data_IF_308560911272
#
_entry.id   IF_308560911272
#
_cell.length_a   1.000
_cell.length_b   1.000
_cell.length_c   1.000
_cell.angle_alpha   90.00
_cell.angle_beta   90.00
_cell.angle_gamma   90.00
#
_symmetry.space_group_name_H-M   'P 1'
#
loop_
_entity.id
_entity.type
_entity.pdbx_description
1 polymer ?
#
# COMPACT_ATOMS: atom_id res chain seq x y z
N UNK A 1 6.14 17.27 0.91
CA UNK A 1 7.07 18.02 0.61
C UNK A 1 7.51 19.46 0.28
N UNK A 2 8.28 19.67 1.48
CA UNK A 2 8.27 21.19 1.90
C UNK A 2 8.61 22.03 0.54
N UNK A 3 9.41 21.69 -0.57
CA UNK A 3 9.54 22.23 -1.70
C UNK A 3 8.77 21.86 -2.64
N UNK A 4 7.62 21.63 -2.72
CA UNK A 4 6.28 20.99 -3.63
C UNK A 4 5.46 22.32 -3.79
N UNK A 5 5.92 22.44 -5.57
CA UNK A 5 5.06 23.74 -5.84
C UNK A 5 3.62 23.56 -6.14
N UNK A 6 3.07 21.95 -6.12
CA UNK A 6 1.38 22.50 -6.65
C UNK A 6 1.07 21.49 -4.82
N UNK A 7 2.06 20.84 -4.26
CA UNK A 7 1.09 20.23 -3.07
C UNK A 7 1.23 21.54 -2.23
N UNK A 8 1.85 22.76 -1.83
CA UNK A 8 2.04 23.88 -1.48
C UNK A 8 0.90 24.64 -1.82
N UNK A 9 0.66 24.92 -2.95
CA UNK A 9 -0.52 25.74 -4.00
C UNK A 9 -2.10 25.03 -3.33
N UNK A 10 -2.13 23.98 -3.77
CA UNK A 10 -3.44 22.80 -2.85
C UNK A 10 -3.74 23.15 -1.14
N UNK A 11 -2.70 23.19 -0.74
CA UNK A 11 -2.77 23.21 1.18
C UNK A 11 -3.10 24.87 1.02
N UNK A 12 -2.35 25.63 0.62
CA UNK A 12 -2.23 27.21 0.91
C UNK A 12 -3.83 28.09 0.28
N UNK A 13 -3.83 27.45 -0.87
CA UNK A 13 -4.76 28.18 -1.78
C UNK A 13 -5.67 28.02 -2.06
N UNK A 14 -6.41 26.46 -1.95
CA UNK A 14 -7.45 25.71 -2.86
C UNK A 14 -8.03 25.52 -1.09
N UNK A 15 -9.91 25.93 -1.47
CA UNK A 15 -10.78 25.89 -0.39
C UNK A 15 -12.07 24.45 -1.03
N UNK A 16 -12.92 23.77 0.32
CA UNK A 16 -13.59 23.39 -0.29
C UNK A 16 -14.86 24.22 -1.16
N UNK A 17 -14.86 23.67 -2.71
CA UNK A 17 -15.76 24.25 -3.62
C UNK A 17 -15.30 24.79 -4.73
N UNK A 18 -14.01 25.03 -4.81
CA UNK A 18 -12.81 25.73 -5.78
C UNK A 18 -12.89 24.66 -7.45
N UNK A 19 -12.88 24.94 -7.66
CA UNK A 19 -13.07 24.33 -9.11
C UNK A 19 -11.24 23.88 -9.71
N UNK A 20 -11.09 22.97 -10.00
CA UNK A 20 -9.41 22.59 -10.67
C UNK A 20 -9.21 21.61 -11.78
N UNK A 21 -8.51 21.55 -12.21
CA UNK A 21 -8.08 21.17 -13.96
C UNK A 21 -7.31 20.40 -13.23
N UNK A 22 -8.05 18.89 -13.51
CA UNK A 22 -7.69 17.41 -13.10
C UNK A 22 -6.99 16.76 -14.65
N UNK A 23 -5.73 15.81 -14.96
CA UNK A 23 -5.83 15.26 -16.21
C UNK A 23 -6.36 13.74 -15.92
N UNK A 24 -7.01 13.04 -17.01
CA UNK A 24 -7.05 11.98 -16.72
C UNK A 24 -6.07 11.12 -16.05
N UNK A 25 -6.05 10.13 -15.50
CA UNK A 25 -5.17 9.25 -14.93
C UNK A 25 -4.34 8.58 -15.79
N UNK A 26 -3.35 8.48 -15.23
CA UNK A 26 -2.60 7.38 -16.51
C UNK A 26 -1.17 6.59 -16.00
N UNK A 27 -0.68 5.53 -16.59
CA UNK A 27 -0.18 4.86 -15.76
C UNK A 27 -0.53 2.91 -15.96
N UNK A 28 0.32 2.12 -15.44
CA UNK A 28 0.12 0.71 -15.18
C UNK A 28 -0.30 0.42 -13.80
N UNK A 29 0.10 0.82 -13.04
CA UNK A 29 -0.52 0.42 -11.96
C UNK A 29 -1.72 0.40 -10.95
N UNK A 30 -2.51 0.08 -11.40
CA UNK A 30 -4.15 -0.46 -11.31
C UNK A 30 -4.33 -2.24 -11.32
N UNK A 31 -5.73 -2.15 -10.55
CA UNK A 31 -5.99 -3.83 -9.98
C UNK A 31 -6.12 -4.30 -11.69
N UNK A 32 -5.65 -5.81 -11.84
CA UNK A 32 -6.02 -6.52 -12.70
C UNK A 32 -7.14 -7.05 -11.97
N UNK A 33 -7.94 -7.58 -13.29
CA UNK A 33 -9.26 -8.20 -13.34
C UNK A 33 -9.44 -9.85 -12.86
N UNK A 34 -10.04 -10.47 -12.31
CA UNK A 34 -9.58 -11.87 -11.92
C UNK A 34 -10.28 -11.96 -10.39
N UNK A 35 -10.01 -12.79 -10.28
CA UNK A 35 -10.29 -13.41 -8.38
C UNK A 35 -9.60 -13.62 -8.11
N UNK A 36 -7.88 -13.93 -7.92
CA UNK A 36 -6.47 -14.17 -7.72
C UNK A 36 -6.64 -13.69 -6.12
N UNK A 37 -6.15 -13.94 -5.38
CA UNK A 37 -5.78 -13.39 -4.07
C UNK A 37 -4.70 -11.99 -4.18
N UNK A 38 -5.30 -11.15 -3.80
CA UNK A 38 -4.64 -10.25 -3.74
C UNK A 38 -3.65 -9.82 -2.33
N UNK A 39 -2.24 -9.38 -2.86
CA UNK A 39 -1.03 -9.10 -1.38
C UNK A 39 -1.14 -7.70 -1.85
N UNK A 40 -1.31 -6.88 -0.98
CA UNK A 40 -1.26 -5.00 -0.91
C UNK A 40 -0.17 -4.71 0.22
N UNK A 41 1.05 -4.42 -0.33
CA UNK A 41 2.06 -4.04 0.52
C UNK A 41 2.28 -2.20 0.19
N UNK A 42 2.86 -1.96 1.52
CA UNK A 42 3.36 -0.31 0.85
C UNK A 42 4.13 -0.23 1.74
N UNK A 43 4.97 1.41 2.01
CA UNK A 43 5.60 1.78 2.77
C UNK A 43 5.34 3.75 2.88
N UNK A 44 4.96 4.16 4.08
CA UNK A 44 4.97 5.24 3.49
C UNK A 44 3.66 5.82 3.36
N UNK A 45 3.97 7.17 2.22
CA UNK A 45 2.82 7.43 1.40
C UNK A 45 2.31 6.58 0.38
N UNK A 46 3.16 5.40 0.25
CA UNK A 46 2.91 4.29 -0.64
C UNK A 46 1.62 3.88 -0.75
N UNK A 47 0.81 3.96 0.97
CA UNK A 47 -0.41 3.79 0.80
C UNK A 47 -1.41 4.28 0.07
N UNK A 48 -1.17 5.50 -0.52
CA UNK A 48 -2.18 5.86 -1.32
C UNK A 48 -2.64 5.10 -2.40
N UNK A 49 -1.63 4.74 -3.36
CA UNK A 49 -2.68 4.17 -4.85
C UNK A 49 -2.64 2.47 -3.99
N UNK A 50 -2.09 2.22 -2.94
CA UNK A 50 -2.17 0.72 -2.41
C UNK A 50 -3.96 0.99 -2.02
N UNK A 51 -4.31 2.06 -0.87
CA UNK A 51 -5.52 1.88 -0.66
C UNK A 51 -6.60 2.36 -1.62
N UNK A 52 -6.40 3.09 -2.77
CA UNK A 52 -7.27 2.56 -4.17
C UNK A 52 -7.54 2.00 -4.61
N UNK A 53 -6.95 0.79 -4.68
CA UNK A 53 -6.48 -0.33 -5.10
C UNK A 53 -7.68 -1.70 -3.95
N UNK A 54 -7.77 -1.18 -2.75
CA UNK A 54 -7.97 -1.87 -1.90
C UNK A 54 -9.73 -1.50 -1.49
N UNK A 55 -9.64 -0.16 -2.04
CA UNK A 55 -11.32 0.76 -1.70
C UNK A 55 -11.75 -0.22 -3.51
N UNK A 56 -11.13 -0.01 -4.11
CA UNK A 56 -11.89 -0.74 -5.61
C UNK A 56 -12.27 -2.10 -5.20
N UNK A 57 -11.54 -2.80 -4.29
CA UNK A 57 -11.94 -4.49 -4.74
C UNK A 57 -13.24 -4.12 -2.90
N UNK A 58 -12.66 -3.36 -1.92
CA UNK A 58 -13.95 -3.60 -1.13
C UNK A 58 -15.28 -3.24 -2.15
N UNK A 59 -15.36 -2.39 -2.52
CA UNK A 59 -17.00 -2.11 -3.63
C UNK A 59 -16.92 -3.10 -4.59
N UNK A 60 -16.39 -3.67 -5.79
CA UNK A 60 -16.79 -4.74 -6.64
C UNK A 60 -16.32 -6.12 -6.45
N UNK A 61 -15.54 -6.34 -5.37
CA UNK A 61 -15.20 -7.93 -5.46
C UNK A 61 -14.68 -8.44 -3.72
N UNK A 62 -16.02 -7.38 -2.88
CA UNK A 62 -15.17 -8.01 -1.40
C UNK A 62 -15.18 -9.41 -1.09
N UNK A 63 -15.50 -10.02 -1.89
CA UNK A 63 -15.43 -11.85 -1.45
C UNK A 63 -13.89 -12.45 -1.94
N UNK A 64 -13.26 -11.62 -3.04
CA UNK A 64 -12.02 -11.54 -3.04
C UNK A 64 -10.77 -11.27 -1.85
N UNK A 65 -9.80 -12.81 -1.72
CA UNK A 65 -9.08 -12.29 -0.75
C UNK A 65 -8.16 -11.40 -0.78
N UNK A 66 -7.95 -10.83 0.54
CA UNK A 66 -7.23 -9.53 0.46
C UNK A 66 -5.90 -9.49 1.83
N UNK A 67 -4.68 -9.52 1.44
CA UNK A 67 -4.08 -9.32 2.62
C UNK A 67 -3.13 -7.89 2.38
N UNK A 68 -3.23 -6.88 3.75
CA UNK A 68 -2.22 -6.02 3.45
C UNK A 68 -0.91 -6.02 3.91
N UNK A 69 -0.19 -5.47 3.95
CA UNK A 69 1.31 -5.03 4.79
C UNK A 69 1.51 -3.82 4.58
N UNK A 70 1.23 -3.29 5.83
CA UNK A 70 1.87 -1.49 5.35
C UNK A 70 3.32 -1.19 6.41
N UNK A 71 3.91 -0.81 6.23
CA UNK A 71 5.26 -0.24 7.03
C UNK A 71 5.13 1.42 7.26
N UNK A 72 5.53 1.78 8.08
CA UNK A 72 5.11 2.98 8.73
C UNK A 72 6.55 3.09 10.08
N UNK A 73 6.41 4.51 10.46
CA UNK A 73 8.24 4.67 11.11
C UNK A 73 7.14 4.13 12.49
N UNK A 74 6.11 4.93 12.70
CA UNK A 74 5.32 4.93 13.81
C UNK A 74 3.84 4.88 13.69
N UNK A 75 2.66 4.77 15.03
CA UNK A 75 1.62 4.94 14.70
C UNK A 75 1.31 5.97 14.06
N UNK A 76 1.63 7.27 14.33
CA UNK A 76 1.44 8.25 13.92
C UNK A 76 1.65 8.72 12.62
N UNK A 77 2.74 8.01 11.97
CA UNK A 77 3.43 8.28 10.43
C UNK A 77 2.44 6.89 9.29
N UNK A 78 1.45 6.64 10.39
CA UNK A 78 0.46 5.62 9.16
C UNK A 78 -0.12 6.42 9.02
N UNK A 79 -0.21 7.16 7.44
CA UNK A 79 -1.86 7.91 6.86
C UNK A 79 -2.70 6.90 6.70
N UNK A 80 -4.07 8.05 6.39
CA UNK A 80 -5.40 7.11 5.57
C UNK A 80 -4.98 5.98 6.99
N UNK A 81 -5.00 5.90 8.03
CA UNK A 81 -5.11 4.69 9.27
C UNK A 81 -6.50 4.34 9.38
N UNK A 82 -7.38 4.96 9.36
CA UNK A 82 -8.93 5.21 9.22
C UNK A 82 -9.20 4.10 7.97
N UNK A 83 -9.73 5.11 6.55
CA UNK A 83 -9.81 4.46 5.53
C UNK A 83 -9.20 2.66 4.98
N UNK A 84 -8.12 2.43 5.57
CA UNK A 84 -7.41 1.02 5.27
C UNK A 84 -8.33 0.40 6.32
N UNK A 85 -8.61 0.55 7.67
CA UNK A 85 -9.32 -0.41 7.96
C UNK A 85 -10.70 -0.22 8.16
N UNK A 86 -11.45 0.82 7.60
CA UNK A 86 -12.78 0.58 6.70
C UNK A 86 -12.63 -0.01 5.62
N UNK A 87 -11.79 -0.39 4.98
CA UNK A 87 -11.91 -0.18 3.73
C UNK A 87 -11.94 -2.37 3.92
N UNK A 88 -10.78 -2.77 4.75
CA UNK A 88 -10.28 -3.95 5.15
C UNK A 88 -11.63 -4.84 6.10
N UNK A 89 -11.93 -3.73 6.54
CA UNK A 89 -13.54 -4.11 7.45
C UNK A 89 -14.42 -4.45 6.50
N UNK A 90 -14.51 -4.40 5.24
CA UNK A 90 -15.75 -4.29 4.19
C UNK A 90 -15.41 -5.75 3.37
N UNK A 91 -14.31 -6.40 3.46
CA UNK A 91 -13.91 -7.98 2.64
C UNK A 91 -14.25 -8.58 3.64
N UNK A 92 -14.64 -9.90 3.65
CA UNK A 92 -15.01 -10.73 3.80
C UNK A 92 -13.93 -12.20 4.30
N UNK A 93 -13.13 -12.04 3.77
CA UNK A 93 -11.31 -12.13 3.84
C UNK A 93 -10.40 -11.52 3.95
N UNK A 94 -10.25 -9.94 4.36
CA UNK A 94 -9.51 -9.06 4.60
C UNK A 94 -8.71 -9.47 5.80
N UNK A 95 -7.32 -9.24 5.76
CA UNK A 95 -5.99 -9.18 6.74
C UNK A 95 -5.66 -7.93 6.70
N UNK A 96 -5.24 -7.06 7.64
CA UNK A 96 -4.35 -5.84 7.74
C UNK A 96 -2.93 -6.21 9.07
N UNK A 97 -1.89 -5.87 8.74
CA UNK A 97 -0.48 -5.98 9.51
C UNK A 97 0.40 -4.99 9.06
N UNK A 98 0.62 -4.18 10.18
CA UNK A 98 1.34 -3.13 10.02
C UNK A 98 2.94 -3.31 10.52
N UNK A 99 3.86 -2.93 9.98
CA UNK A 99 4.99 -2.83 10.97
C UNK A 99 6.04 -1.29 10.87
N UNK A 100 5.97 -1.23 12.36
CA UNK A 100 6.26 -0.22 12.88
C UNK A 100 8.17 0.19 13.37
N UNK A 101 8.60 0.55 12.51
CA UNK A 101 9.93 0.59 12.08
C UNK A 101 10.65 1.25 13.24
N UNK A 102 10.69 2.18 13.93
CA UNK A 102 11.01 3.03 14.49
C UNK A 102 10.73 3.30 16.29
N UNK A 103 8.84 2.51 16.34
CA UNK A 103 8.28 2.14 17.44
C UNK A 103 8.80 1.40 18.58
N UNK A 104 9.50 1.64 19.91
CA UNK A 104 9.46 0.77 20.98
C UNK A 104 8.49 -0.18 21.48
N UNK A 105 7.25 0.95 21.18
CA UNK A 105 5.74 0.63 22.59
C UNK A 105 4.90 1.47 21.29
N UNK A 106 3.53 0.66 21.48
CA UNK A 106 2.91 1.59 20.94
C UNK A 106 1.54 1.71 21.97
N UNK A 107 0.84 2.92 21.59
CA UNK A 107 0.08 3.47 23.02
C UNK A 107 -1.32 2.71 22.27
N UNK A 108 -1.73 2.42 20.59
CA UNK A 108 -2.26 2.16 20.54
C UNK A 108 -2.63 0.03 19.89
N UNK A 109 -3.50 -0.87 21.34
CA UNK A 109 -3.38 -1.88 21.24
C UNK A 109 -3.97 -2.37 19.94
N UNK A 110 -3.35 -2.53 19.35
CA UNK A 110 -3.63 -3.49 18.04
C UNK A 110 -3.06 -4.55 17.17
N UNK A 111 -3.45 -5.62 17.58
CA UNK A 111 -2.94 -6.93 17.37
C UNK A 111 -2.05 -7.23 15.96
N UNK A 112 -2.43 -6.15 15.05
CA UNK A 112 -2.26 -5.96 13.84
C UNK A 112 -0.96 -5.11 13.93
N UNK A 113 -0.14 -4.54 14.80
CA UNK A 113 0.92 -3.87 14.96
C UNK A 113 2.19 -5.16 15.62
N UNK A 114 3.31 -4.53 14.54
CA UNK A 114 4.37 -5.31 14.75
C UNK A 114 5.41 -4.63 14.72
N UNK A 115 6.21 -4.52 15.88
CA UNK A 115 7.22 -3.73 16.12
C UNK A 115 8.80 -4.25 15.96
N UNK A 116 8.69 -3.96 14.41
CA UNK A 116 10.07 -4.62 13.88
C UNK A 116 9.87 -3.87 12.09
N UNK A 117 11.23 -4.27 11.41
CA UNK A 117 11.13 -4.62 10.13
C UNK A 117 10.16 -5.52 9.34
N UNK A 118 9.77 -5.44 8.35
CA UNK A 118 9.35 -7.26 7.35
C UNK A 118 10.50 -7.39 7.13
N UNK A 119 10.86 -8.99 7.15
CA UNK A 119 11.36 -9.92 6.24
C UNK A 119 10.88 -11.16 6.06
N UNK A 120 11.28 -11.78 5.35
CA UNK A 120 10.83 -13.25 4.79
C UNK A 120 10.02 -13.81 5.50
N UNK A 121 9.93 -14.02 6.86
CA UNK A 121 8.60 -14.07 7.58
C UNK A 121 7.52 -13.83 7.65
N UNK A 122 7.77 -12.60 7.45
CA UNK A 122 6.57 -11.54 7.46
C UNK A 122 5.78 -11.45 6.21
N UNK A 123 6.54 -12.39 5.07
CA UNK A 123 6.11 -12.51 3.48
C UNK A 123 5.26 -13.80 3.70
N UNK A 124 6.47 -14.49 3.78
CA UNK A 124 5.60 -16.36 4.29
C UNK A 124 4.34 -16.05 5.06
N UNK A 125 4.12 -15.14 6.33
CA UNK A 125 3.03 -15.20 6.95
C UNK A 125 2.20 -14.79 6.02
N UNK A 126 1.94 -14.12 5.16
CA UNK A 126 0.70 -13.63 4.18
C UNK A 126 0.33 -14.67 3.33
N UNK A 127 1.09 -15.80 3.70
CA UNK A 127 0.69 -16.59 2.73
C UNK A 127 0.04 -17.03 1.09
N UNK A 128 1.36 -16.23 0.73
CA UNK A 128 1.50 -16.14 -0.82
C UNK A 128 1.53 -17.48 -2.20
N UNK A 129 0.52 -17.17 -2.73
CA UNK A 129 0.01 -18.71 -3.69
C UNK A 129 0.46 -18.11 -5.36
N UNK A 130 0.91 -19.14 -5.36
CA UNK A 130 1.50 -18.90 -6.94
C UNK A 130 1.01 -18.25 -8.01
N UNK A 131 -0.76 -17.87 -7.31
CA UNK A 131 -0.80 -17.70 -8.65
C UNK A 131 -1.95 -16.07 -7.69
N UNK A 132 -1.35 -15.49 -6.64
CA UNK A 132 -1.16 -14.18 -6.42
C UNK A 132 -0.95 -13.17 -6.76
N UNK A 133 -1.92 -12.03 -7.28
CA UNK A 133 -0.92 -10.72 -7.59
C UNK A 133 -0.85 -10.04 -6.17
N UNK A 134 0.01 -9.52 -6.59
CA UNK A 134 1.09 -8.31 -5.46
C UNK A 134 1.32 -7.33 -5.83
N UNK A 135 0.97 -6.04 -4.97
CA UNK A 135 0.80 -4.88 -5.32
C UNK A 135 2.07 -4.07 -4.49
N UNK A 136 2.82 -3.22 -4.88
CA UNK A 136 4.16 -2.74 -4.34
C UNK A 136 4.18 -1.26 -4.51
N UNK A 137 4.07 -0.52 -3.27
CA UNK A 137 4.41 0.58 -3.24
C UNK A 137 5.39 1.23 -2.15
N UNK A 138 6.23 1.97 -2.21
CA UNK A 138 6.97 2.95 -1.35
C UNK A 138 8.76 3.41 -2.06
N UNK A 139 9.38 3.70 -1.17
CA UNK A 139 10.69 3.24 -1.34
C UNK A 139 11.37 2.61 -2.22
N UNK A 140 12.20 3.04 -3.08
CA UNK A 140 12.77 1.88 -4.05
C UNK A 140 13.33 0.87 -3.61
N UNK A 141 14.61 1.01 -2.48
CA UNK A 141 14.86 -0.19 -1.92
C UNK A 141 13.98 -0.75 -1.36
N UNK A 142 12.64 -0.71 -0.21
CA UNK A 142 11.63 -1.02 -0.28
C UNK A 142 10.76 -1.97 -0.93
N UNK A 143 10.94 -1.72 -2.36
CA UNK A 143 10.39 -2.37 -3.49
C UNK A 143 10.94 -3.25 -4.17
N UNK A 144 12.47 -2.68 -4.16
CA UNK A 144 13.08 -4.16 -4.81
C UNK A 144 13.01 -5.59 -3.80
N UNK A 145 13.60 -5.37 -2.53
CA UNK A 145 13.73 -5.82 -1.32
C UNK A 145 12.24 -6.88 -1.18
N UNK A 146 11.28 -5.99 -0.88
CA UNK A 146 9.99 -7.16 -1.51
C UNK A 146 9.95 -7.60 -2.45
N UNK A 147 9.90 -7.46 -3.87
CA UNK A 147 9.36 -7.92 -5.14
C UNK A 147 10.67 -9.34 -5.07
N UNK A 148 11.33 -9.32 -4.54
CA UNK A 148 12.64 -10.31 -4.59
C UNK A 148 12.25 -11.44 -3.57
N UNK A 149 11.89 -10.87 -2.43
CA UNK A 149 11.31 -11.93 -1.48
C UNK A 149 9.83 -12.40 -1.95
N UNK A 150 9.24 -11.85 -2.02
CA UNK A 150 8.10 -12.73 -3.00
C UNK A 150 8.02 -13.44 -4.31
N UNK A 151 8.95 -13.27 -5.21
CA UNK A 151 9.68 -14.36 -6.01
C UNK A 151 10.04 -15.20 -5.42
N UNK A 152 11.15 -15.01 -4.28
CA UNK A 152 12.09 -16.52 -3.37
C UNK A 152 10.73 -17.14 -2.65
N UNK A 153 9.29 -16.27 -2.70
CA UNK A 153 8.42 -17.46 -1.79
C UNK A 153 7.67 -18.26 -2.97
N UNK A 154 8.02 -17.95 -4.46
CA UNK A 154 7.46 -18.90 -5.42
C UNK A 154 6.14 -17.49 -6.29
N UNK A 155 5.83 -16.56 -5.76
CA UNK A 155 5.09 -15.70 -6.67
C UNK A 155 6.13 -15.45 -7.77
N UNK A 156 5.20 -15.81 -9.49
CA UNK A 156 5.47 -15.35 -10.63
C UNK A 156 6.09 -13.97 -10.54
N UNK A 157 6.97 -13.55 -11.18
CA UNK A 157 7.49 -11.95 -11.24
C UNK A 157 6.78 -10.80 -11.99
N UNK A 158 6.04 -11.69 -12.88
CA UNK A 158 4.85 -11.02 -13.95
C UNK A 158 3.39 -10.66 -13.00
N UNK A 159 3.40 -11.13 -11.50
CA UNK A 159 2.26 -10.97 -11.20
C UNK A 159 2.53 -10.06 -9.61
N UNK A 160 4.19 -9.73 -9.81
CA UNK A 160 4.42 -8.31 -8.71
C UNK A 160 4.45 -7.25 -9.64
N UNK A 161 3.77 -6.46 -9.07
CA UNK A 161 3.86 -4.91 -9.93
C UNK A 161 3.95 -3.91 -8.55
N UNK A 162 4.80 -2.98 -9.32
CA UNK A 162 5.37 -2.35 -8.12
C UNK A 162 5.41 -0.69 -8.93
N UNK A 163 5.09 0.26 -8.18
CA UNK A 163 5.73 1.74 -8.46
C UNK A 163 5.75 2.57 -7.90
N UNK A 164 6.93 3.49 -8.49
CA UNK A 164 7.85 4.30 -7.38
C UNK A 164 7.17 5.63 -7.58
N UNK A 165 7.36 6.53 -6.90
CA UNK A 165 7.00 7.93 -5.96
C UNK A 165 7.89 8.49 -6.63
N UNK A 166 8.55 8.54 -8.00
CA UNK A 166 9.60 9.02 -8.24
C UNK A 166 9.70 10.79 -8.58
N UNK A 167 10.55 11.49 -8.01
CA UNK A 167 10.89 12.88 -8.18
C UNK A 167 11.15 12.56 -9.72
N UNK A 168 10.00 13.24 -11.08
CA UNK A 168 10.72 13.14 -12.30
C UNK A 168 11.72 13.69 -12.55
N UNK A 169 13.42 12.32 -12.28
CA UNK A 169 14.29 12.78 -13.44
C UNK A 169 14.14 11.53 -14.40
N UNK A 170 13.52 11.52 -14.92
CA UNK A 170 14.19 10.45 -16.21
C UNK A 170 14.47 11.58 -17.00
N UNK A 171 16.11 11.35 -16.91
CA UNK A 171 16.77 12.14 -18.17
C UNK A 171 16.65 11.07 -19.31
#
# INVERSE_FOLDING_TARGET
>A
MPAGLVSNHLHARVNVGDVIDVSAPTGEFYLKEGNNPVLLVSAGIGITPILAILQDIAAKNPQRPVKVLHVARTADDFALKKEVREAVAKLEKGECVVYLTRATETKEMCPCFKLSRPDAAAVAALEPAAESDVYICGPVSFMEDMRETFVAAGVPAANVHSEAFGTGNQS
#
